data_IF_593718013072
#
_entry.id   IF_593718013072
#
_cell.length_a   1.000
_cell.length_b   1.000
_cell.length_c   1.000
_cell.angle_alpha   90.00
_cell.angle_beta   90.00
_cell.angle_gamma   90.00
#
_symmetry.space_group_name_H-M   'P 1'
#
loop_
_entity.id
_entity.type
_entity.pdbx_description
1 polymer ?
#
# COMPACT_ATOMS: atom_id res chain seq x y z
N UNK A 1 17.97 0.07 -9.14
CA UNK A 1 17.74 0.54 -8.31
C UNK A 1 16.48 0.66 -7.92
N UNK A 2 15.59 0.80 -6.58
CA UNK A 2 14.23 0.68 -7.03
C UNK A 2 13.59 2.26 -6.89
N UNK A 3 12.81 3.08 -7.40
CA UNK A 3 11.99 4.11 -7.17
C UNK A 3 10.53 3.58 -6.38
N UNK A 4 10.69 3.80 -5.26
CA UNK A 4 8.94 3.44 -4.53
C UNK A 4 8.42 4.70 -4.62
N UNK A 5 7.70 4.18 -5.01
CA UNK A 5 6.65 5.62 -4.96
C UNK A 5 5.10 5.28 -4.15
N UNK A 6 5.18 5.84 -2.90
CA UNK A 6 4.16 5.83 -2.50
C UNK A 6 3.00 6.88 -2.41
N UNK A 7 1.59 6.14 -3.10
CA UNK A 7 0.36 7.30 -2.63
C UNK A 7 -0.64 6.77 -1.95
N UNK A 8 -1.81 6.96 -2.01
CA UNK A 8 -2.78 6.90 -1.06
C UNK A 8 -3.67 7.48 -0.55
N UNK A 9 -4.54 7.25 0.41
CA UNK A 9 -5.74 8.40 1.08
C UNK A 9 -4.99 8.97 1.66
N UNK A 10 -4.97 10.32 1.96
CA UNK A 10 -5.03 11.25 3.23
C UNK A 10 -5.32 10.57 4.56
N UNK A 11 -4.42 10.22 5.29
CA UNK A 11 -4.74 9.30 7.02
C UNK A 11 -4.63 7.79 6.35
N UNK A 12 -3.78 7.60 4.93
CA UNK A 12 -4.29 5.80 5.07
C UNK A 12 -2.79 5.42 5.59
N UNK A 13 -1.57 6.18 5.88
CA UNK A 13 -0.03 6.07 6.36
C UNK A 13 0.82 6.06 5.66
N UNK A 14 1.05 7.44 4.60
CA UNK A 14 2.24 7.15 3.62
C UNK A 14 3.30 7.65 4.56
N UNK A 15 3.00 8.57 5.54
CA UNK A 15 4.82 9.27 6.27
C UNK A 15 5.20 7.87 7.29
N UNK A 16 4.29 6.76 7.46
CA UNK A 16 4.43 5.79 8.75
C UNK A 16 5.59 4.63 7.15
N UNK A 17 4.86 4.52 6.40
CA UNK A 17 5.37 3.61 5.16
C UNK A 17 6.68 4.42 4.61
N UNK A 18 6.64 5.99 4.74
CA UNK A 18 8.09 6.47 4.28
C UNK A 18 9.17 5.62 5.79
N UNK A 19 9.03 6.50 6.28
CA UNK A 19 9.71 5.88 7.71
C UNK A 19 10.23 4.06 7.69
N UNK A 20 9.18 3.39 7.74
CA UNK A 20 9.75 2.12 6.91
C UNK A 20 10.01 1.57 6.34
N UNK A 21 10.46 2.37 5.16
CA UNK A 21 11.58 2.39 3.87
C UNK A 21 12.60 3.14 4.08
N UNK A 22 12.72 4.09 5.06
CA UNK A 22 13.60 5.02 5.47
C UNK A 22 14.61 3.72 6.68
N UNK A 23 14.19 3.05 7.47
CA UNK A 23 14.74 1.77 7.68
C UNK A 23 15.37 0.69 7.11
N UNK A 24 14.28 0.63 6.37
CA UNK A 24 15.11 -0.40 5.22
C UNK A 24 15.97 0.00 4.14
N UNK A 25 16.93 1.26 4.58
CA UNK A 25 17.87 1.96 3.45
C UNK A 25 17.50 2.56 2.36
N UNK A 26 16.36 3.09 2.30
CA UNK A 26 16.00 4.19 1.37
C UNK A 26 16.13 5.24 1.75
N UNK A 27 16.22 6.11 1.09
CA UNK A 27 16.58 7.46 0.33
C UNK A 27 14.90 8.24 0.74
N UNK A 28 14.15 8.30 1.57
CA UNK A 28 13.06 8.98 1.38
C UNK A 28 12.63 10.53 1.45
N UNK A 29 11.96 10.93 0.36
CA UNK A 29 11.65 12.46 0.11
C UNK A 29 9.71 12.47 0.49
N UNK A 30 9.43 13.13 1.32
CA UNK A 30 8.20 12.76 0.85
C UNK A 30 7.18 14.26 0.62
N UNK A 31 6.53 13.90 0.16
CA UNK A 31 5.30 14.66 -0.71
C UNK A 31 5.73 15.81 -1.89
N UNK A 32 6.30 14.70 -2.87
CA UNK A 32 7.35 15.29 -3.96
C UNK A 32 5.89 16.15 -5.31
N UNK A 33 5.72 16.58 -5.77
CA UNK A 33 5.47 16.96 -7.28
C UNK A 33 5.40 16.18 -8.13
N UNK A 34 4.79 15.43 -8.76
CA UNK A 34 4.99 14.09 -9.91
C UNK A 34 5.81 14.80 -10.77
N UNK A 35 5.74 16.37 -10.92
CA UNK A 35 6.63 16.32 -12.33
C UNK A 35 8.27 16.58 -11.74
N UNK A 36 8.28 17.16 -11.07
CA UNK A 36 10.26 17.01 -9.93
C UNK A 36 10.69 15.32 -9.73
N UNK A 37 9.42 14.62 -10.25
CA UNK A 37 10.26 13.13 -10.41
C UNK A 37 11.03 12.72 -11.20
N UNK A 38 11.86 12.95 -12.53
CA UNK A 38 12.67 12.78 -13.57
C UNK A 38 13.99 13.01 -12.56
N UNK A 39 13.65 14.34 -12.14
CA UNK A 39 14.85 15.20 -11.88
C UNK A 39 15.38 14.43 -10.62
N UNK A 40 14.77 14.39 -9.37
CA UNK A 40 15.19 13.67 -8.32
C UNK A 40 15.72 12.36 -8.82
N UNK A 41 15.05 11.58 -9.49
CA UNK A 41 15.77 10.15 -10.19
C UNK A 41 16.88 10.61 -10.81
N UNK A 42 17.05 11.55 -11.53
CA UNK A 42 18.13 11.69 -12.32
C UNK A 42 19.48 12.28 -11.49
N UNK A 43 19.11 12.95 -10.15
CA UNK A 43 19.97 13.93 -9.41
C UNK A 43 20.66 12.81 -8.13
N UNK A 44 19.55 11.46 -7.59
CA UNK A 44 19.66 10.76 -7.29
C UNK A 44 21.04 9.41 -8.02
N UNK A 45 20.78 9.09 -9.11
CA UNK A 45 20.97 7.88 -9.54
C UNK A 45 22.75 8.23 -9.63
N UNK A 46 23.12 8.67 -8.92
CA UNK A 46 24.49 8.67 -9.13
C UNK A 46 24.65 8.22 -7.70
N UNK A 47 24.71 8.48 -6.53
CA UNK A 47 24.51 8.11 -5.59
C UNK A 47 24.45 6.41 -5.11
N UNK A 48 23.45 5.58 -6.16
CA UNK A 48 23.44 4.40 -6.31
C UNK A 48 22.68 3.60 -5.21
N UNK A 49 21.96 4.68 -4.83
CA UNK A 49 20.75 4.60 -3.56
C UNK A 49 19.26 4.27 -4.17
N UNK A 50 18.92 3.09 -3.17
CA UNK A 50 16.89 2.93 -3.90
C UNK A 50 16.13 3.99 -2.91
N UNK A 51 15.22 4.78 -4.15
CA UNK A 51 14.47 5.71 -3.45
C UNK A 51 13.08 5.70 -2.86
N UNK A 52 12.76 6.25 -1.99
CA UNK A 52 11.48 6.09 -1.83
C UNK A 52 10.71 7.40 -1.54
N UNK A 53 10.00 7.71 -2.59
CA UNK A 53 8.76 9.04 -2.82
C UNK A 53 7.79 8.88 -2.51
N UNK A 54 6.80 9.98 -1.58
CA UNK A 54 5.40 9.86 -1.48
C UNK A 54 5.11 11.44 -2.30
N UNK A 55 3.90 11.04 -2.49
CA UNK A 55 2.94 11.93 -3.36
C UNK A 55 1.07 11.48 -3.15
N UNK A 56 1.21 12.65 -2.54
CA UNK A 56 -0.30 12.98 -2.08
C UNK A 56 -1.46 13.81 -3.18
N UNK A 57 -2.88 14.12 -3.21
CA UNK A 57 -3.60 14.17 -3.97
C UNK A 57 -2.90 15.61 -4.63
N UNK A 58 -2.70 16.66 -3.85
CA UNK A 58 -2.23 18.18 -3.44
C UNK A 58 -0.94 17.92 -5.20
N UNK A 59 -0.29 17.18 -4.71
CA UNK A 59 0.79 16.74 -6.32
C UNK A 59 0.40 15.92 -7.27
N UNK A 60 -0.88 15.47 -7.17
CA UNK A 60 -0.84 15.24 -8.37
C UNK A 60 -1.45 15.61 -9.58
N UNK A 61 -1.38 15.44 -10.62
CA UNK A 61 -1.20 16.53 -12.12
C UNK A 61 -2.63 16.11 -12.32
N UNK A 62 -3.43 17.17 -13.02
CA UNK A 62 -5.04 17.14 -13.53
C UNK A 62 -4.84 16.50 -14.78
N UNK A 63 -4.01 15.99 -15.49
CA UNK A 63 -4.14 15.04 -16.50
C UNK A 63 -2.90 13.80 -16.32
N UNK A 64 -4.43 12.85 -16.05
CA UNK A 64 -3.30 11.38 -15.30
C UNK A 64 -2.18 11.02 -16.47
N UNK A 65 -2.47 11.42 -18.07
CA UNK A 65 -1.43 11.31 -18.68
C UNK A 65 0.21 11.29 -18.52
N UNK A 66 0.21 12.46 -17.46
CA UNK A 66 1.17 13.32 -16.89
C UNK A 66 2.23 12.28 -15.95
N UNK A 67 1.37 11.46 -15.24
CA UNK A 67 1.99 10.38 -14.32
C UNK A 67 2.65 9.54 -15.31
N UNK A 68 2.38 9.27 -16.02
CA UNK A 68 3.00 8.08 -17.07
C UNK A 68 4.15 8.85 -17.79
N UNK A 69 4.02 9.91 -18.52
CA UNK A 69 4.89 10.40 -19.44
C UNK A 69 6.57 10.71 -18.14
N UNK A 70 5.84 11.21 -16.86
CA UNK A 70 7.03 11.32 -16.16
C UNK A 70 7.32 10.25 -15.68
N UNK A 71 6.96 8.97 -14.88
CA UNK A 71 7.52 7.36 -15.10
C UNK A 71 8.56 6.65 -16.29
N UNK A 72 7.79 7.48 -17.82
CA UNK A 72 8.62 6.95 -18.75
C UNK A 72 9.92 7.92 -19.13
N UNK A 73 10.32 9.26 -17.94
CA UNK A 73 10.89 9.84 -18.21
C UNK A 73 12.10 9.27 -17.11
N UNK A 74 12.09 8.10 -16.32
CA UNK A 74 12.66 8.05 -15.16
C UNK A 74 14.04 7.09 -15.85
N UNK A 75 15.24 7.55 -15.69
CA UNK A 75 16.60 6.90 -15.63
C UNK A 75 16.52 5.23 -15.75
N UNK A 76 17.24 4.39 -16.54
CA UNK A 76 17.17 3.28 -16.45
C UNK A 76 17.27 2.54 -15.66
N UNK A 77 17.83 3.51 -15.07
CA UNK A 77 18.69 2.93 -13.75
C UNK A 77 18.09 2.49 -12.60
N UNK A 78 16.52 2.94 -12.47
CA UNK A 78 16.02 3.20 -11.91
C UNK A 78 14.53 2.29 -12.12
N UNK A 79 13.77 1.25 -11.50
CA UNK A 79 12.74 0.50 -11.55
C UNK A 79 11.54 1.40 -10.64
N UNK A 80 10.68 1.82 -11.30
CA UNK A 80 9.76 2.44 -10.63
C UNK A 80 9.03 0.97 -10.04
N UNK A 81 8.10 1.30 -8.22
CA UNK A 81 7.57 0.42 -7.83
C UNK A 81 6.02 1.67 -7.21
N UNK A 82 4.91 1.57 -7.75
CA UNK A 82 4.17 2.35 -7.42
C UNK A 82 3.60 1.16 -5.75
N UNK A 83 3.63 1.74 -4.55
CA UNK A 83 2.35 1.43 -3.84
C UNK A 83 1.35 2.40 -3.27
N UNK A 84 0.40 1.63 -3.12
CA UNK A 84 -1.12 2.49 -3.15
C UNK A 84 -1.47 2.03 -1.52
N UNK A 85 -1.62 2.74 -0.58
CA UNK A 85 -2.01 2.63 0.68
C UNK A 85 -3.73 3.31 0.63
N UNK A 86 -4.56 2.09 0.89
CA UNK A 86 -6.07 2.18 1.11
C UNK A 86 -5.96 2.22 2.13
N UNK A 87 -7.46 2.58 2.74
CA UNK A 87 -8.18 2.47 3.86
C UNK A 87 -9.97 3.10 3.96
N UNK A 88 -10.56 2.39 4.38
CA UNK A 88 -11.84 2.62 4.72
C UNK A 88 -12.10 3.98 4.61
N UNK A 89 -13.43 4.79 4.70
CA UNK A 89 -14.06 5.83 4.46
C UNK A 89 -14.34 6.23 6.09
N UNK A 90 -14.56 4.87 6.81
CA UNK A 90 -15.05 5.40 8.12
C UNK A 90 -13.65 5.91 9.11
N UNK A 91 -12.48 4.41 8.64
CA UNK A 91 -11.81 5.00 9.50
C UNK A 91 -10.67 6.00 9.28
N UNK A 92 -10.87 6.62 7.95
CA UNK A 92 -10.46 7.63 7.46
C UNK A 92 -10.55 8.79 8.44
N UNK A 93 -12.25 9.41 8.79
CA UNK A 93 -13.23 10.17 9.28
C UNK A 93 -12.53 9.75 10.67
N UNK A 94 -12.69 8.90 11.34
CA UNK A 94 -11.89 8.43 12.83
C UNK A 94 -10.55 9.26 12.79
N UNK A 95 -9.68 8.73 12.27
CA UNK A 95 -8.50 9.08 12.32
C UNK A 95 -8.43 10.41 12.00
N UNK A 96 -8.60 10.94 11.38
CA UNK A 96 -9.14 12.89 11.40
C UNK A 96 -9.59 13.41 12.51
N UNK A 97 -10.77 12.60 12.99
CA UNK A 97 -11.07 13.40 14.24
C UNK A 97 -10.30 12.77 15.33
N UNK A 98 -9.25 11.81 15.68
CA UNK A 98 -8.82 11.70 16.57
C UNK A 98 -7.45 12.52 16.65
N UNK A 99 -7.15 12.61 15.36
CA UNK A 99 -6.02 13.30 15.44
C UNK A 99 -6.01 15.42 15.10
N UNK A 100 -7.37 15.07 14.94
CA UNK A 100 -7.48 16.88 14.71
C UNK A 100 -6.89 17.76 13.56
N UNK A 101 -6.50 16.62 12.72
CA UNK A 101 -5.76 17.39 11.45
C UNK A 101 -6.78 17.85 10.43
N UNK A 102 -6.51 18.88 9.79
CA UNK A 102 -7.13 19.11 8.47
C UNK A 102 -7.21 18.12 7.47
N UNK A 103 -7.97 17.91 6.30
CA UNK A 103 -7.84 17.09 5.56
C UNK A 103 -7.28 18.05 4.11
N UNK A 104 -6.40 17.53 3.17
CA UNK A 104 -5.73 18.48 2.38
C UNK A 104 -6.43 19.20 1.75
N UNK A 105 -7.70 18.70 1.10
CA UNK A 105 -8.63 19.15 0.40
C UNK A 105 -10.17 19.77 0.80
N UNK A 106 -9.92 19.61 2.06
CA UNK A 106 -10.68 20.53 2.64
C UNK A 106 -10.65 22.05 3.07
N UNK A 107 -11.71 22.65 2.28
CA UNK A 107 -12.12 23.76 2.88
C UNK A 107 -13.48 24.66 3.15
N UNK A 108 -13.40 25.91 3.54
CA UNK A 108 -14.61 26.41 4.12
C UNK A 108 -16.19 25.45 3.47
N UNK A 109 -16.16 25.51 2.54
CA UNK A 109 -17.30 24.93 1.46
C UNK A 109 -17.20 23.00 1.07
N UNK A 110 -16.01 22.33 1.83
CA UNK A 110 -16.14 21.56 1.72
C UNK A 110 -15.76 20.54 2.76
N UNK A 111 -17.06 19.63 3.17
CA UNK A 111 -16.88 18.94 4.04
C UNK A 111 -15.58 17.89 4.38
N UNK A 112 -15.48 17.47 5.41
CA UNK A 112 -14.36 15.92 5.23
C UNK A 112 -14.64 15.10 4.86
N UNK A 113 -16.13 14.59 4.84
CA UNK A 113 -16.47 13.50 4.00
C UNK A 113 -16.69 14.05 2.54
N UNK A 114 -16.65 14.82 2.47
CA UNK A 114 -17.12 15.47 0.86
C UNK A 114 -15.16 15.53 0.12
N UNK A 115 -14.40 15.79 1.13
CA UNK A 115 -13.05 16.12 0.99
C UNK A 115 -12.66 14.60 1.01
N UNK A 116 -12.94 13.74 1.65
CA UNK A 116 -12.11 12.06 1.37
C UNK A 116 -12.68 11.51 0.36
N UNK A 117 -14.26 11.87 -0.34
CA UNK A 117 -15.11 11.23 -1.41
C UNK A 117 -14.47 12.04 -2.85
N UNK A 118 -13.88 12.82 -2.87
CA UNK A 118 -13.36 13.58 -3.96
C UNK A 118 -12.03 13.42 -4.13
N UNK A 119 -11.51 13.03 -2.86
CA UNK A 119 -9.83 12.50 -2.90
C UNK A 119 -9.40 11.40 -3.68
N UNK A 120 -10.58 10.36 -3.25
CA UNK A 120 -10.71 8.59 -3.96
C UNK A 120 -11.38 8.76 -5.54
N UNK A 121 -11.83 9.87 -6.39
CA UNK A 121 -11.83 10.01 -7.32
C UNK A 121 -10.39 10.81 -8.23
N UNK A 122 -10.03 11.77 -7.75
CA UNK A 122 -8.58 12.25 -7.83
C UNK A 122 -7.36 11.11 -7.84
N UNK A 123 -7.39 10.40 -7.02
CA UNK A 123 -6.41 8.76 -6.81
C UNK A 123 -6.86 7.84 -7.46
N UNK A 124 -7.45 7.51 -8.09
CA UNK A 124 -8.37 6.34 -8.58
C UNK A 124 -6.95 6.22 -10.17
N UNK A 125 -6.35 7.24 -10.92
CA UNK A 125 -5.64 7.22 -11.85
C UNK A 125 -4.17 6.24 -11.34
N UNK A 126 -3.72 6.73 -10.14
CA UNK A 126 -2.52 6.48 -9.33
C UNK A 126 -2.86 5.12 -8.81
N UNK A 127 -3.92 4.75 -8.52
CA UNK A 127 -4.39 3.42 -7.83
C UNK A 127 -4.62 2.15 -9.09
N UNK A 128 -5.08 2.68 -10.26
CA UNK A 128 -5.25 1.39 -10.88
C UNK A 128 -3.98 1.39 -11.83
N UNK A 129 -2.76 1.85 -11.74
CA UNK A 129 -1.06 1.73 -12.20
C UNK A 129 -0.74 1.15 -10.63
N UNK A 130 -0.72 0.94 -9.61
CA UNK A 130 -0.54 0.69 -8.62
C UNK A 130 0.27 -0.84 -8.93
N UNK A 131 1.44 -1.30 -8.51
CA UNK A 131 1.83 -2.51 -8.67
C UNK A 131 1.35 -3.26 -7.35
N UNK A 132 1.29 -2.69 -6.19
CA UNK A 132 0.83 -2.94 -4.68
C UNK A 132 -0.06 -2.27 -4.30
N UNK A 133 -0.80 -2.59 -3.96
CA UNK A 133 -2.25 -1.94 -2.86
C UNK A 133 -1.84 -2.87 -1.18
N UNK A 134 -1.92 -1.70 -0.13
CA UNK A 134 -2.30 -2.25 1.12
C UNK A 134 -3.42 -1.38 1.91
N UNK A 135 -4.42 -2.56 2.31
CA UNK A 135 -5.04 -1.77 2.91
C UNK A 135 -4.82 -1.82 4.65
N UNK A 136 -4.97 -0.39 4.88
CA UNK A 136 -4.57 -0.37 6.33
C UNK A 136 -5.32 0.29 6.98
N UNK A 137 -7.09 -0.08 6.73
CA UNK A 137 -7.63 0.13 7.62
C UNK A 137 -7.83 -0.50 9.27
N UNK A 138 -7.64 -1.65 9.20
CA UNK A 138 -7.25 -2.67 11.01
C UNK A 138 -5.68 -2.98 11.41
N UNK A 139 -4.63 -1.79 10.40
CA UNK A 139 -3.49 -2.15 10.79
C UNK A 139 -3.01 -0.68 11.86
N UNK A 140 -2.27 -1.24 12.89
CA UNK A 140 -1.44 -0.44 13.94
C UNK A 140 -0.61 0.25 12.65
N UNK A 141 0.27 1.39 13.23
CA UNK A 141 1.98 1.41 12.97
C UNK A 141 2.65 0.21 12.75
N UNK A 142 3.12 -0.70 13.26
CA UNK A 142 3.95 -1.51 13.31
C UNK A 142 3.84 -2.43 12.47
N UNK A 143 2.48 -3.11 12.49
CA UNK A 143 1.72 -4.00 11.11
C UNK A 143 2.08 -3.53 9.86
N UNK A 144 1.56 -1.96 9.79
CA UNK A 144 1.89 -1.74 8.22
C UNK A 144 3.50 -1.98 7.76
N UNK A 145 4.49 -1.25 8.97
CA UNK A 145 5.53 -1.69 8.63
C UNK A 145 6.59 -2.90 8.56
N UNK A 146 5.17 -3.47 9.14
CA UNK A 146 6.29 -5.32 8.81
C UNK A 146 5.73 -6.03 7.52
N UNK A 147 4.24 -5.44 7.75
CA UNK A 147 4.24 -5.76 6.12
C UNK A 147 4.52 -5.28 5.04
N UNK A 148 5.06 -4.25 5.12
CA UNK A 148 6.31 -3.61 3.91
C UNK A 148 7.62 -4.41 4.18
N UNK A 149 7.55 -4.67 4.69
CA UNK A 149 9.42 -4.81 5.02
C UNK A 149 9.46 -6.42 4.62
N UNK A 150 8.24 -7.75 4.99
CA UNK A 150 8.16 -8.87 4.32
C UNK A 150 8.10 -8.70 2.80
N UNK A 151 7.14 -7.78 2.40
CA UNK A 151 6.61 -7.46 0.80
C UNK A 151 8.08 -6.99 0.19
N UNK A 152 8.67 -5.92 0.90
CA UNK A 152 10.09 -5.35 0.23
C UNK A 152 11.65 -6.30 0.31
N UNK A 153 11.51 -7.19 1.03
CA UNK A 153 12.59 -8.41 1.44
C UNK A 153 12.55 -9.88 0.84
N UNK A 154 10.91 -9.67 0.06
CA UNK A 154 11.31 -11.07 -0.79
C UNK A 154 11.39 -10.85 -2.22
N UNK A 155 11.57 -9.45 -2.24
CA UNK A 155 11.40 -9.14 -3.89
C UNK A 155 12.96 -8.75 -4.37
N UNK A 156 14.02 -9.77 -4.56
CA UNK A 156 15.37 -10.08 -4.74
C UNK A 156 15.67 -9.64 -6.69
N UNK A 157 14.08 -10.64 -7.07
CA UNK A 157 13.93 -10.35 -8.90
C UNK A 157 13.10 -10.01 -8.99
N UNK A 158 13.19 -9.84 -10.52
CA UNK A 158 12.12 -9.44 -11.42
C UNK A 158 10.98 -10.04 -11.52
N UNK A 159 10.88 -11.20 -10.66
CA UNK A 159 10.07 -12.40 -10.92
C UNK A 159 8.50 -11.77 -10.26
N UNK A 160 7.42 -12.69 -10.55
CA UNK A 160 5.70 -12.45 -10.78
C UNK A 160 6.13 -12.63 -9.04
N UNK A 161 5.71 -11.78 -8.13
CA UNK A 161 5.62 -12.23 -6.62
C UNK A 161 4.11 -12.30 -6.33
N UNK A 162 4.05 -13.63 -5.88
CA UNK A 162 2.49 -13.85 -5.48
C UNK A 162 2.47 -13.70 -3.83
N UNK A 163 1.61 -13.18 -3.71
CA UNK A 163 1.43 -12.83 -2.06
C UNK A 163 0.53 -13.53 -1.83
N UNK A 164 0.00 -14.48 -0.92
CA UNK A 164 -0.93 -15.68 -0.58
C UNK A 164 -1.40 -15.26 1.08
N UNK A 165 -2.75 -14.21 1.27
CA UNK A 165 -3.21 -14.30 2.22
C UNK A 165 -4.20 -15.11 2.81
N UNK A 166 -4.50 -15.23 4.01
CA UNK A 166 -4.70 -16.09 4.76
C UNK A 166 -6.40 -15.61 5.37
N UNK A 167 -7.09 -15.09 5.41
CA UNK A 167 -8.70 -14.37 6.09
C UNK A 167 -9.37 -14.82 6.50
N UNK A 168 -10.47 -14.48 7.37
CA UNK A 168 -11.78 -14.97 7.71
C UNK A 168 -12.67 -14.26 7.11
N UNK A 169 -13.66 -14.71 7.03
CA UNK A 169 -14.88 -14.00 5.97
C UNK A 169 -15.67 -13.20 7.47
N UNK A 170 -15.70 -13.33 8.07
CA UNK A 170 -16.35 -12.58 9.54
C UNK A 170 -15.82 -11.21 9.14
N UNK A 171 -14.82 -11.26 8.82
CA UNK A 171 -14.60 -9.34 8.60
C UNK A 171 -14.38 -8.84 7.51
N UNK A 172 -14.96 -9.86 6.49
CA UNK A 172 -14.83 -9.29 5.32
C UNK A 172 -14.29 -9.77 4.16
N UNK A 173 -13.96 -9.40 3.16
CA UNK A 173 -12.64 -9.64 2.03
C UNK A 173 -11.91 -9.27 1.65
N UNK A 174 -10.47 -8.85 2.18
CA UNK A 174 -9.25 -8.17 1.74
C UNK A 174 -9.95 -7.42 0.56
N UNK A 175 -9.93 -6.13 0.34
CA UNK A 175 -10.03 -5.25 -0.28
C UNK A 175 -8.56 -5.03 -1.25
N UNK A 176 -7.26 -5.63 -1.04
CA UNK A 176 -6.14 -5.58 -1.83
C UNK A 176 -6.10 -6.76 -2.74
N UNK A 177 -6.67 -8.06 -2.42
CA UNK A 177 -6.98 -9.47 -2.96
C UNK A 177 -7.59 -9.17 -4.32
N UNK A 178 -6.65 -9.33 -5.52
CA UNK A 178 -6.63 -9.39 -6.66
C UNK A 178 -7.95 -10.82 -7.17
N UNK A 179 -7.27 -12.28 -6.25
CA UNK A 179 -7.93 -13.18 -6.37
C UNK A 179 -8.59 -13.53 -5.01
N UNK A 180 -9.40 -14.28 -5.03
CA UNK A 180 -10.07 -14.96 -3.62
C UNK A 180 -10.45 -16.10 -3.97
N UNK A 181 -9.66 -17.02 -3.26
CA UNK A 181 -9.96 -18.66 -2.95
C UNK A 181 -11.19 -18.83 -2.10
N UNK A 182 -12.55 -19.54 -2.07
CA UNK A 182 -13.44 -19.57 -0.55
C UNK A 182 -13.07 -21.26 -0.78
N UNK A 183 -12.04 -21.39 0.47
CA UNK A 183 -11.73 -23.17 1.32
C UNK A 183 -12.99 -23.86 1.61
N UNK A 184 -14.25 -22.45 2.35
CA UNK A 184 -15.04 -23.14 3.38
C UNK A 184 -15.59 -24.70 2.56
N UNK A 185 -15.44 -25.07 1.51
CA UNK A 185 -16.03 -26.39 1.29
C UNK A 185 -15.01 -27.05 1.46
N UNK A 186 -13.66 -26.85 2.08
CA UNK A 186 -13.32 -28.14 2.77
C UNK A 186 -13.93 -28.61 4.30
N UNK A 187 -13.33 -29.92 4.65
CA UNK A 187 -13.67 -30.23 6.00
C UNK A 187 -12.77 -29.47 6.87
N UNK A 188 -13.33 -28.70 8.00
CA UNK A 188 -13.24 -27.94 9.33
C UNK A 188 -12.38 -28.66 10.10
N UNK A 189 -10.87 -28.38 10.11
CA UNK A 189 -10.39 -29.26 11.43
C UNK A 189 -10.71 -28.97 12.84
N UNK A 190 -11.62 -27.80 12.96
CA UNK A 190 -11.65 -26.93 14.10
C UNK A 190 -12.64 -28.40 15.04
N UNK A 191 -13.30 -29.04 14.03
CA UNK A 191 -14.58 -29.74 14.48
C UNK A 191 -14.26 -31.22 15.13
N UNK A 192 -12.73 -31.44 14.98
CA UNK A 192 -12.17 -32.77 15.40
C UNK A 192 -11.40 -31.77 16.83
N UNK A 193 -11.82 -32.60 18.00
CA UNK A 193 -10.94 -32.19 19.03
C UNK A 193 -9.64 -32.01 19.29
N UNK A 194 -8.89 -33.28 18.41
CA UNK A 194 -7.71 -33.57 18.47
C UNK A 194 -6.92 -32.48 17.61
N UNK A 195 -7.59 -31.78 16.16
CA UNK A 195 -6.92 -30.58 15.61
C UNK A 195 -6.89 -29.41 16.16
N UNK A 196 -8.35 -29.53 17.47
CA UNK A 196 -8.96 -28.44 17.51
C UNK A 196 -7.34 -26.88 17.75
N UNK A 197 -6.70 -27.23 18.79
CA UNK A 197 -5.60 -26.40 19.24
C UNK A 197 -4.79 -26.35 17.79
N UNK A 198 -4.28 -27.09 17.47
CA UNK A 198 -3.82 -26.82 16.12
C UNK A 198 -3.63 -25.66 15.28
N UNK A 199 -2.88 -25.66 14.14
CA UNK A 199 -2.45 -24.84 12.99
C UNK A 199 -2.76 -25.17 11.95
N UNK A 200 -3.18 -24.46 11.05
CA UNK A 200 -2.44 -25.20 9.28
C UNK A 200 -1.15 -25.33 9.11
N UNK A 201 0.05 -24.77 9.96
CA UNK A 201 1.03 -25.02 9.71
C UNK A 201 1.53 -26.39 10.46
N UNK A 202 0.82 -27.04 10.86
CA UNK A 202 0.68 -28.79 11.87
C UNK A 202 0.96 -29.90 10.65
N UNK A 203 1.52 -30.11 10.59
CA UNK A 203 1.48 -31.37 9.65
C UNK A 203 -0.25 -32.31 9.68
N UNK A 204 -0.53 -32.78 11.40
CA UNK A 204 -1.50 -33.54 11.17
C UNK A 204 -2.63 -32.77 10.66
N UNK A 205 -2.99 -31.21 10.51
CA UNK A 205 -3.83 -30.16 9.91
C UNK A 205 -3.87 -30.72 8.31
N UNK A 206 -2.59 -30.76 7.68
CA UNK A 206 -2.09 -30.84 6.36
C UNK A 206 -2.46 -31.98 6.02
N UNK A 207 -1.79 -33.38 6.74
CA UNK A 207 -2.89 -34.67 6.52
C UNK A 207 -4.58 -35.01 6.83
N UNK A 208 -5.18 -34.04 7.07
CA UNK A 208 -6.64 -33.75 7.08
C UNK A 208 -7.60 -33.31 6.34
N UNK A 209 -6.50 -32.50 5.73
CA UNK A 209 -6.80 -31.58 4.52
C UNK A 209 -6.98 -32.09 3.05
N UNK A 210 -5.80 -32.75 2.94
CA UNK A 210 -4.93 -33.99 2.10
C UNK A 210 -6.32 -34.86 1.39
#
# INVERSE_FOLDING_TARGET
MILMIVSGRSGSGKSVALRALEDMGFYCVDNIPVVLLPQLAKTLAEQKESVAVSIDVRNMPDNPKLLDEMLDALPESFTPQLLFLDTDRNTLIRRYSDTRRIHPLSTHDLSLEAAIDKEDELLEPIRARSDMIVDTTNMSVHELAEVLRERMLGRKNKDLTIIVESFGFKYGIPLSADYVFDVRFLPNPHWDPKLRPLTGLDKPVAEFLD
#
